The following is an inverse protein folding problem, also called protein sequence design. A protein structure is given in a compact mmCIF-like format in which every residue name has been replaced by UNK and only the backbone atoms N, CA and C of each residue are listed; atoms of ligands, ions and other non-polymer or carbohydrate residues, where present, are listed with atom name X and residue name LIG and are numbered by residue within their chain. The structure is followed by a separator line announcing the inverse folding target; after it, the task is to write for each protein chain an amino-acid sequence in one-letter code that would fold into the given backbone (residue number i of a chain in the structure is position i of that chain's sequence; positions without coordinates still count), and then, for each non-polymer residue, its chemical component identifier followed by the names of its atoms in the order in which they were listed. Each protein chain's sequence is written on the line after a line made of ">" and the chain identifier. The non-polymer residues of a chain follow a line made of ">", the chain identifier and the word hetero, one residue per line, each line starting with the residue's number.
data_IF_838838075037
#
_entry.id   IF_838838075037
#
_cell.length_a   1.000
_cell.length_b   1.000
_cell.length_c   1.000
_cell.angle_alpha   90.00
_cell.angle_beta   90.00
_cell.angle_gamma   90.00
#
_symmetry.space_group_name_H-M   'P 1'
#
loop_
_entity.id
_entity.type
_entity.pdbx_description
1 polymer ?
#
# COMPACT_ATOMS: atom_id res chain seq x y z
N UNK A 1 29.81 16.78 8.30
CA UNK A 1 29.21 18.00 8.40
C UNK A 1 27.51 18.21 8.22
N UNK A 2 26.41 18.65 8.96
CA UNK A 2 25.31 18.89 8.87
C UNK A 2 25.05 19.68 7.85
N UNK A 3 24.07 19.56 7.24
CA UNK A 3 23.53 20.56 6.21
C UNK A 3 22.77 22.07 6.43
N UNK A 4 22.94 23.01 6.01
CA UNK A 4 22.50 24.01 6.74
C UNK A 4 20.70 24.20 6.66
N UNK A 5 20.96 23.40 5.66
CA UNK A 5 19.19 23.34 5.47
C UNK A 5 18.77 21.89 5.29
N UNK A 6 17.35 21.12 5.59
CA UNK A 6 17.15 20.00 5.01
C UNK A 6 16.95 19.59 3.74
N UNK A 7 17.43 18.73 2.94
CA UNK A 7 17.27 17.98 1.91
C UNK A 7 16.13 17.06 1.84
N UNK A 8 15.30 17.55 0.15
CA UNK A 8 13.78 16.88 0.28
C UNK A 8 14.55 15.92 -0.93
N UNK A 9 14.73 14.65 -0.62
CA UNK A 9 15.15 13.41 -2.16
C UNK A 9 13.79 13.05 -2.88
N UNK A 10 13.77 12.90 -3.57
CA UNK A 10 12.53 12.24 -4.20
C UNK A 10 12.91 11.11 -5.11
N UNK A 11 11.84 9.63 -4.41
CA UNK A 11 12.32 9.02 -4.82
C UNK A 11 11.16 8.41 -6.39
N UNK A 12 12.21 8.20 -7.13
CA UNK A 12 11.34 7.56 -8.60
C UNK A 12 11.53 6.43 -9.21
N UNK A 13 10.67 5.34 -8.27
CA UNK A 13 9.96 4.09 -8.38
C UNK A 13 9.14 3.93 -9.22
N UNK A 14 9.62 4.17 -10.06
CA UNK A 14 8.60 3.57 -11.65
C UNK A 14 9.57 2.75 -12.01
N UNK A 15 8.73 1.71 -12.96
CA UNK A 15 9.78 1.38 -14.30
C UNK A 15 10.26 1.42 -15.83
N UNK A 16 9.77 2.34 -16.00
CA UNK A 16 9.62 3.51 -17.06
C UNK A 16 10.75 4.72 -17.07
N UNK A 17 11.47 4.87 -18.00
CA UNK A 17 12.45 6.53 -17.79
C UNK A 17 11.22 8.01 -18.17
N UNK A 18 10.16 7.75 -18.75
CA UNK A 18 9.64 8.92 -19.19
C UNK A 18 8.90 9.49 -18.53
N UNK A 19 7.94 8.48 -17.18
CA UNK A 19 7.58 8.92 -16.33
C UNK A 19 8.24 9.53 -15.06
N UNK A 20 9.25 8.69 -15.17
CA UNK A 20 10.61 8.83 -14.03
C UNK A 20 11.06 10.23 -14.11
N UNK A 21 11.22 11.29 -15.19
CA UNK A 21 11.29 12.33 -15.92
C UNK A 21 10.51 12.88 -15.64
N UNK A 22 9.10 13.15 -16.14
CA UNK A 22 7.97 14.10 -15.88
C UNK A 22 7.87 14.36 -14.36
N UNK A 23 8.22 13.47 -13.77
CA UNK A 23 7.88 13.13 -11.79
C UNK A 23 8.82 14.24 -11.33
N UNK A 24 9.64 14.09 -11.87
CA UNK A 24 11.33 14.67 -11.51
C UNK A 24 10.93 15.86 -11.68
N UNK A 25 10.51 16.34 -13.19
CA UNK A 25 10.82 17.95 -13.71
C UNK A 25 9.64 18.32 -12.55
N UNK A 26 8.71 17.75 -12.55
CA UNK A 26 7.30 18.66 -11.50
C UNK A 26 7.86 18.70 -10.08
N UNK A 27 8.59 17.95 -9.56
CA UNK A 27 8.77 17.69 -8.56
C UNK A 27 9.97 18.89 -7.61
N UNK A 28 10.83 19.29 -8.67
CA UNK A 28 11.55 19.96 -8.77
C UNK A 28 11.36 21.45 -8.52
N UNK A 29 10.36 21.49 -10.13
CA UNK A 29 9.53 22.91 -9.85
C UNK A 29 8.79 23.09 -8.76
N UNK A 30 8.71 22.14 -7.89
CA UNK A 30 8.00 21.90 -6.52
C UNK A 30 9.05 22.06 -5.00
N UNK A 31 10.55 22.11 -5.45
CA UNK A 31 11.78 22.43 -4.46
C UNK A 31 12.13 21.01 -4.05
N UNK A 32 11.96 20.30 -4.86
CA UNK A 32 13.06 19.04 -4.37
C UNK A 32 14.15 19.57 -4.75
N UNK A 33 15.13 19.16 -3.62
CA UNK A 33 16.59 19.09 -3.73
C UNK A 33 17.42 18.00 -5.10
N UNK A 34 16.93 16.73 -4.69
CA UNK A 34 17.83 15.58 -4.93
C UNK A 34 16.89 14.63 -6.02
N UNK A 35 17.13 14.04 -6.58
CA UNK A 35 16.34 12.94 -7.39
C UNK A 35 17.17 11.35 -7.58
N UNK A 36 16.07 10.82 -7.20
CA UNK A 36 16.73 9.18 -6.98
C UNK A 36 16.15 8.35 -7.81
N UNK A 37 16.91 7.65 -8.63
CA UNK A 37 17.11 6.83 -9.73
C UNK A 37 16.60 5.59 -8.77
N UNK A 38 15.26 4.85 -8.30
CA UNK A 38 14.90 4.27 -7.47
C UNK A 38 15.22 2.71 -7.79
N UNK A 39 15.44 1.65 -7.00
CA UNK A 39 15.48 0.38 -7.44
C UNK A 39 14.93 -0.27 -8.04
N UNK A 40 13.63 -0.14 -8.35
CA UNK A 40 12.37 -0.72 -9.54
C UNK A 40 13.42 -0.39 -11.06
N UNK A 41 13.45 1.14 -11.11
CA UNK A 41 13.53 1.65 -12.10
C UNK A 41 15.03 1.84 -12.60
N UNK A 42 16.17 1.97 -11.82
CA UNK A 42 17.49 0.98 -12.07
C UNK A 42 17.46 -0.88 -12.94
N UNK A 43 16.33 -1.37 -11.81
CA UNK A 43 16.43 -2.96 -12.13
C UNK A 43 15.50 -2.89 -13.45
N UNK A 44 14.41 -2.03 -13.96
CA UNK A 44 13.89 -2.48 -15.47
C UNK A 44 14.68 -1.82 -16.34
N UNK A 45 15.29 -0.80 -16.30
CA UNK A 45 16.05 0.41 -17.69
C UNK A 45 17.40 0.46 -16.76
N UNK A 46 18.56 -0.48 -16.59
CA UNK A 46 19.82 -0.13 -15.95
C UNK A 46 20.15 1.04 -15.49
N UNK A 47 21.59 1.47 -15.61
CA UNK A 47 21.97 2.69 -15.69
C UNK A 47 21.79 3.52 -16.48
N UNK A 48 20.90 3.22 -17.47
CA UNK A 48 20.22 4.20 -18.85
C UNK A 48 19.04 5.60 -17.71
N UNK A 49 18.69 4.53 -17.01
CA UNK A 49 17.55 5.50 -16.14
C UNK A 49 18.89 6.93 -15.35
N UNK A 50 20.07 6.51 -14.86
CA UNK A 50 20.58 7.66 -14.44
C UNK A 50 20.89 8.17 -15.13
N UNK A 51 21.68 7.93 -16.47
CA UNK A 51 21.60 8.74 -17.64
C UNK A 51 21.08 9.37 -18.01
N UNK A 52 19.81 9.26 -18.33
CA UNK A 52 18.65 9.96 -18.61
C UNK A 52 18.22 11.12 -17.87
N UNK A 53 17.98 11.02 -16.35
CA UNK A 53 18.24 11.77 -15.22
C UNK A 53 19.37 13.31 -15.36
N UNK A 54 20.62 12.41 -15.55
CA UNK A 54 21.56 13.29 -15.73
C UNK A 54 21.79 14.33 -16.83
N UNK A 55 21.28 13.97 -18.43
CA UNK A 55 21.03 14.46 -19.14
C UNK A 55 19.89 15.59 -19.35
N UNK A 56 18.73 15.45 -18.53
CA UNK A 56 17.91 16.19 -18.38
C UNK A 56 18.14 17.20 -17.23
N UNK A 57 18.60 16.74 -16.25
CA UNK A 57 18.78 17.57 -14.96
C UNK A 57 20.48 17.78 -14.49
N UNK A 58 21.16 18.53 -15.62
CA UNK A 58 22.84 18.39 -15.62
C UNK A 58 23.44 18.97 -14.09
N UNK A 59 22.57 19.54 -13.47
CA UNK A 59 22.92 20.89 -11.81
C UNK A 59 22.42 20.34 -10.92
N UNK A 60 21.07 19.27 -11.05
CA UNK A 60 20.64 17.88 -9.96
C UNK A 60 21.34 17.08 -9.21
N UNK A 61 21.53 16.85 -8.39
CA UNK A 61 22.28 16.19 -7.35
C UNK A 61 21.50 14.41 -7.97
N UNK A 62 22.22 14.03 -8.20
CA UNK A 62 21.29 12.50 -8.84
C UNK A 62 21.80 11.06 -7.55
N UNK A 63 21.02 10.56 -6.86
CA UNK A 63 21.36 9.57 -5.97
C UNK A 63 20.70 8.11 -7.48
N UNK A 64 21.92 7.07 -7.52
CA UNK A 64 21.45 5.92 -7.59
C UNK A 64 21.60 4.90 -6.44
N UNK A 65 20.16 4.23 -6.65
CA UNK A 65 19.51 3.70 -5.41
C UNK A 65 20.01 2.40 -5.85
N UNK A 66 20.96 1.77 -5.75
CA UNK A 66 21.77 0.60 -6.29
C UNK A 66 21.60 -0.62 -5.64
N UNK A 67 21.22 -0.76 -4.27
CA UNK A 67 21.14 -1.67 -3.40
C UNK A 67 22.17 -2.55 -3.66
N UNK A 68 23.78 -1.65 -3.91
CA UNK A 68 24.84 -2.70 -4.24
C UNK A 68 24.78 -3.35 -2.29
N UNK A 69 25.03 -4.54 -3.25
CA UNK A 69 25.13 -6.23 -1.67
C UNK A 69 26.88 -6.25 -1.74
N UNK A 70 27.21 -6.54 -3.57
CA UNK A 70 28.38 -7.15 -3.49
C UNK A 70 29.49 -6.41 -4.93
N UNK A 71 30.93 -6.75 -4.73
CA UNK A 71 30.97 -6.02 -6.15
C UNK A 71 31.22 -5.04 -5.71
N UNK A 72 31.24 -4.37 -4.84
CA UNK A 72 31.12 -2.62 -4.11
C UNK A 72 31.72 -1.25 -5.79
N UNK A 73 33.12 -2.00 -5.55
CA UNK A 73 33.65 -0.91 -6.87
C UNK A 73 33.05 -0.90 -8.26
N UNK A 74 32.59 -2.08 -8.74
CA UNK A 74 32.41 -2.61 -10.13
C UNK A 74 31.31 -1.62 -10.04
N UNK A 75 30.13 -2.01 -9.21
CA UNK A 75 28.61 -0.88 -9.21
C UNK A 75 28.73 0.37 -8.87
N UNK A 76 29.42 0.76 -8.38
CA UNK A 76 29.90 1.81 -7.78
C UNK A 76 30.44 2.99 -9.08
N UNK A 77 31.28 2.11 -9.82
CA UNK A 77 32.07 2.83 -11.00
C UNK A 77 31.19 3.15 -11.90
N UNK A 78 30.13 2.17 -12.76
CA UNK A 78 28.89 2.04 -13.36
C UNK A 78 28.43 3.37 -13.40
N UNK A 79 27.83 3.20 -12.08
CA UNK A 79 26.50 4.11 -11.56
C UNK A 79 27.68 5.47 -11.68
N UNK A 80 28.21 5.55 -11.10
CA UNK A 80 28.95 7.17 -10.97
C UNK A 80 29.37 7.70 -12.83
N UNK A 81 29.95 6.48 -13.43
CA UNK A 81 29.86 6.89 -14.80
C UNK A 81 28.99 7.30 -15.82
N UNK A 82 27.93 6.68 -14.93
CA UNK A 82 26.48 6.95 -15.67
C UNK A 82 26.13 8.20 -15.31
N UNK A 83 26.19 9.04 -14.55
CA UNK A 83 26.03 10.52 -13.79
C UNK A 83 25.81 10.90 -12.79
N UNK A 84 25.75 9.31 -11.57
CA UNK A 84 25.52 9.49 -10.48
C UNK A 84 26.28 10.15 -9.30
N UNK A 85 25.83 11.09 -8.62
CA UNK A 85 26.43 12.18 -7.44
C UNK A 85 26.81 11.15 -6.55
N UNK A 86 25.75 10.35 -6.12
CA UNK A 86 25.35 9.66 -4.91
C UNK A 86 25.23 7.69 -5.42
N UNK A 87 25.49 7.06 -4.31
CA UNK A 87 25.42 5.44 -4.68
C UNK A 87 25.19 5.04 -3.86
N UNK A 88 23.68 4.06 -3.59
CA UNK A 88 23.52 3.44 -1.95
C UNK A 88 24.10 1.88 -2.16
N UNK A 89 24.60 1.72 -0.88
CA UNK A 89 24.48 0.71 -0.85
C UNK A 89 23.74 0.00 0.70
N UNK A 90 23.67 -1.71 0.91
CA UNK A 90 22.70 -2.16 1.67
C UNK A 90 24.30 -2.09 3.09
N UNK A 91 23.43 -1.71 3.99
CA UNK A 91 24.11 -1.86 5.44
C UNK A 91 24.35 -3.43 5.62
N UNK A 92 23.35 -4.48 4.90
CA UNK A 92 23.91 -5.73 5.22
C UNK A 92 24.77 -6.31 4.45
N UNK A 93 25.52 -5.76 3.38
CA UNK A 93 26.29 -5.80 2.66
C UNK A 93 27.29 -6.15 3.59
N UNK A 94 28.90 -6.88 3.16
CA UNK A 94 30.39 -6.83 4.03
C UNK A 94 30.99 -5.36 4.15
N UNK A 95 31.19 -5.67 5.47
CA UNK A 95 32.41 -4.44 5.27
C UNK A 95 33.84 -3.92 4.91
N UNK A 96 33.91 -4.64 3.79
CA UNK A 96 35.28 -5.17 2.87
C UNK A 96 34.22 -4.55 1.64
N UNK A 97 33.24 -4.88 1.35
CA UNK A 97 31.79 -4.33 0.40
C UNK A 97 31.64 -2.81 0.47
N UNK A 98 31.18 -2.22 1.41
CA UNK A 98 31.65 -0.62 2.02
C UNK A 98 32.60 -0.14 1.34
N UNK A 99 33.61 -1.07 2.09
CA UNK A 99 35.16 0.14 2.51
C UNK A 99 35.48 0.34 0.72
N UNK A 100 35.08 -0.74 -0.26
CA UNK A 100 35.33 -0.72 -1.97
C UNK A 100 34.61 0.44 -2.19
N UNK A 101 33.14 0.34 -2.14
CA UNK A 101 32.27 1.29 -2.29
C UNK A 101 32.42 2.54 -2.10
N UNK A 102 33.31 3.23 -1.08
CA UNK A 102 33.74 4.50 -0.50
C UNK A 102 34.95 4.64 -1.33
N UNK A 103 35.67 4.21 -1.54
CA UNK A 103 37.48 4.04 -2.19
C UNK A 103 36.83 4.03 -3.69
N UNK A 104 35.94 3.38 -4.08
CA UNK A 104 35.01 3.66 -5.50
C UNK A 104 34.76 5.33 -5.70
N UNK A 105 33.73 5.65 -4.86
CA UNK A 105 33.09 6.72 -5.01
C UNK A 105 34.47 7.93 -4.73
N UNK A 106 35.06 8.11 -3.80
CA UNK A 106 36.18 8.95 -3.60
C UNK A 106 36.93 9.03 -5.10
N UNK A 107 37.43 8.16 -5.65
CA UNK A 107 38.09 8.15 -7.05
C UNK A 107 37.07 8.76 -7.93
N UNK A 108 35.87 8.94 -8.39
CA UNK A 108 35.20 9.76 -9.19
C UNK A 108 34.39 10.78 -8.55
N UNK A 109 34.95 11.19 -7.36
CA UNK A 109 34.05 12.45 -6.55
C UNK A 109 32.79 12.08 -6.13
N UNK A 110 32.47 10.70 -6.49
CA UNK A 110 30.76 10.78 -5.88
C UNK A 110 31.07 10.52 -4.08
N UNK A 111 29.47 10.21 -3.83
CA UNK A 111 29.50 9.89 -2.12
C UNK A 111 28.58 8.89 -2.24
N UNK A 112 28.76 7.83 -1.18
CA UNK A 112 28.14 6.70 -0.70
C UNK A 112 27.08 7.22 0.40
N UNK A 113 26.23 6.49 0.50
CA UNK A 113 25.09 6.21 1.41
C UNK A 113 24.98 4.72 2.00
N UNK A 114 24.98 4.52 2.90
CA UNK A 114 24.59 2.88 3.67
C UNK A 114 23.10 2.73 3.63
N UNK A 115 22.12 2.16 3.07
CA UNK A 115 20.54 1.65 3.80
C UNK A 115 20.82 1.12 4.46
N UNK A 116 20.27 1.25 5.64
CA UNK A 116 19.94 0.36 6.94
C UNK A 116 18.89 -0.42 6.76
N UNK A 117 18.48 -0.52 5.92
CA UNK A 117 16.92 -1.53 5.52
C UNK A 117 17.23 -2.96 6.22
N UNK A 118 16.28 -3.46 7.18
CA UNK A 118 16.52 -4.63 7.60
C UNK A 118 17.45 -5.10 8.42
N UNK A 119 18.25 -3.64 9.23
CA UNK A 119 19.58 -4.18 9.46
C UNK A 119 19.19 -4.12 11.31
N UNK A 120 19.48 -5.27 11.64
CA UNK A 120 18.88 -5.54 13.42
C UNK A 120 19.37 -4.83 14.15
N UNK A 121 20.48 -4.26 13.96
CA UNK A 121 20.89 -3.11 14.77
C UNK A 121 22.00 -2.33 14.00
N UNK A 122 20.94 -1.27 14.12
CA UNK A 122 21.10 0.02 13.01
C UNK A 122 22.09 1.17 13.99
N UNK A 123 22.25 0.87 14.79
CA UNK A 123 23.00 2.09 15.53
C UNK A 123 24.18 1.92 15.34
N UNK A 124 24.91 0.20 15.95
CA UNK A 124 26.19 -0.18 15.43
C UNK A 124 26.53 -0.30 13.92
N UNK A 125 25.96 -0.80 13.85
CA UNK A 125 25.98 -0.07 12.06
C UNK A 125 26.07 0.79 11.19
N UNK A 126 25.29 1.74 11.68
CA UNK A 126 25.69 3.24 11.54
C UNK A 126 27.45 3.65 11.47
N UNK A 127 27.55 3.58 12.71
CA UNK A 127 28.73 3.78 13.19
C UNK A 127 29.99 2.99 12.43
N UNK A 128 29.76 1.50 12.62
CA UNK A 128 30.63 0.93 11.58
C UNK A 128 30.86 1.30 9.50
N UNK A 129 29.40 1.80 9.38
CA UNK A 129 29.81 2.88 7.96
C UNK A 129 30.09 3.80 7.85
N UNK A 130 30.00 4.51 8.84
CA UNK A 130 30.98 6.15 9.48
C UNK A 130 32.22 5.65 9.70
N UNK A 131 32.45 4.61 10.30
CA UNK A 131 34.16 4.14 10.79
C UNK A 131 34.57 3.85 8.88
N UNK A 132 33.77 3.15 7.89
CA UNK A 132 34.47 2.82 6.70
C UNK A 132 34.66 4.28 5.81
N UNK A 133 34.06 5.21 6.32
CA UNK A 133 33.97 6.14 5.06
C UNK A 133 33.16 6.89 4.66
N UNK A 134 31.87 6.08 5.47
CA UNK A 134 30.58 6.28 4.57
C UNK A 134 30.00 7.77 4.45
N UNK A 135 29.81 8.33 3.71
CA UNK A 135 29.13 9.60 3.41
C UNK A 135 28.15 10.39 4.15
N UNK A 136 27.01 9.29 3.87
CA UNK A 136 25.39 9.45 4.68
C UNK A 136 24.81 8.09 4.90
N UNK A 137 24.19 7.73 6.01
CA UNK A 137 23.61 6.67 6.46
C UNK A 137 21.71 6.88 6.12
N UNK A 138 21.48 5.92 5.45
CA UNK A 138 20.08 5.50 5.52
C UNK A 138 18.98 4.82 6.53
N UNK A 139 18.06 5.02 7.12
CA UNK A 139 17.21 4.85 7.95
C UNK A 139 15.53 4.55 7.07
N UNK A 140 15.99 3.50 6.94
CA UNK A 140 14.83 2.55 5.58
C UNK A 140 13.94 1.51 5.89
N UNK A 141 12.56 2.51 6.11
CA UNK A 141 11.42 1.01 6.23
C UNK A 141 11.27 0.30 4.80
N UNK A 142 11.39 -1.07 4.65
CA UNK A 142 10.82 -1.63 3.78
C UNK A 142 9.01 -1.52 3.47
N UNK A 143 8.77 -1.29 2.59
CA UNK A 143 7.49 -0.97 1.76
C UNK A 143 6.87 -2.05 2.38
N UNK A 144 6.93 -3.69 2.53
CA UNK A 144 6.39 -5.00 3.37
C UNK A 144 6.07 -4.10 4.74
N UNK A 145 7.28 -3.93 5.30
CA UNK A 145 6.74 -3.70 6.63
C UNK A 145 5.98 -2.07 7.13
N UNK A 146 5.79 -0.85 6.40
CA UNK A 146 5.62 -0.06 6.44
C UNK A 146 3.87 -0.29 6.14
N UNK A 147 3.73 -1.59 5.23
CA UNK A 147 2.35 -1.63 5.00
C UNK A 147 1.68 -2.72 6.15
N UNK A 148 2.24 -3.10 7.36
CA UNK A 148 1.85 -3.56 8.54
C UNK A 148 2.21 -2.09 9.58
N UNK A 149 1.83 -0.86 9.29
CA UNK A 149 2.06 -0.24 10.11
C UNK A 149 3.10 0.19 11.51
N UNK A 150 4.18 0.26 10.77
CA UNK A 150 5.24 0.33 11.76
C UNK A 150 5.73 1.96 12.24
N UNK A 151 6.08 2.62 12.99
CA UNK A 151 6.65 3.76 13.12
C UNK A 151 7.83 4.20 12.86
N UNK A 152 8.83 4.50 11.88
CA UNK A 152 9.99 4.38 11.78
C UNK A 152 10.91 5.86 12.33
N UNK A 153 10.83 6.67 13.05
CA UNK A 153 10.93 7.67 14.25
C UNK A 153 11.51 7.73 15.06
N UNK A 154 11.46 6.49 15.96
CA UNK A 154 12.02 6.15 16.93
C UNK A 154 13.55 5.88 16.71
N UNK A 155 13.63 4.70 15.83
CA UNK A 155 15.17 4.34 14.81
C UNK A 155 15.96 5.48 14.33
N UNK A 156 15.28 6.44 13.63
CA UNK A 156 15.61 7.63 13.27
C UNK A 156 16.59 7.82 14.53
N UNK A 157 15.96 8.93 15.17
CA UNK A 157 16.39 9.44 16.78
C UNK A 157 17.50 9.10 17.12
N UNK A 158 17.66 7.32 17.25
CA UNK A 158 18.61 6.79 17.97
C UNK A 158 19.93 7.12 16.86
N UNK A 159 19.37 6.53 15.82
CA UNK A 159 21.05 6.70 14.88
C UNK A 159 21.51 8.03 14.53
N UNK A 160 21.14 9.04 14.23
CA UNK A 160 20.63 10.36 14.21
C UNK A 160 21.49 10.52 15.25
N UNK A 161 21.59 10.25 16.59
CA UNK A 161 22.87 10.78 17.53
C UNK A 161 23.53 9.76 17.85
N UNK A 162 23.64 8.92 17.23
CA UNK A 162 24.99 7.84 17.35
C UNK A 162 26.03 8.29 15.77
N UNK A 163 25.99 9.03 15.30
CA UNK A 163 27.02 9.24 14.07
C UNK A 163 26.79 10.55 13.98
N UNK A 164 28.57 10.94 13.49
CA UNK A 164 27.80 12.50 12.88
C UNK A 164 28.38 12.83 11.71
N UNK A 165 28.25 11.59 10.82
CA UNK A 165 27.40 11.99 9.14
C UNK A 165 26.19 12.14 8.94
N UNK A 166 25.18 13.27 7.95
CA UNK A 166 23.81 13.37 7.54
C UNK A 166 23.20 11.82 7.69
N UNK A 167 22.34 12.04 8.58
CA UNK A 167 21.40 10.68 8.40
C UNK A 167 20.17 11.16 7.19
N UNK A 168 20.03 10.43 6.26
CA UNK A 168 18.61 10.55 5.55
C UNK A 168 17.58 9.39 6.09
N UNK A 169 15.97 9.61 5.69
CA UNK A 169 15.11 8.53 6.41
C UNK A 169 14.34 8.41 5.40
N UNK A 170 13.66 7.45 5.09
CA UNK A 170 12.60 6.71 3.65
C UNK A 170 11.95 6.02 4.49
N UNK A 171 10.64 5.86 4.09
CA UNK A 171 9.33 5.06 4.45
C UNK A 171 8.15 5.91 4.73
N UNK A 172 7.40 6.04 4.01
CA UNK A 172 6.02 6.45 3.82
C UNK A 172 6.05 8.26 4.15
N UNK A 173 6.73 8.34 4.29
CA UNK A 173 7.00 10.18 4.99
C UNK A 173 6.13 11.50 3.77
N UNK A 174 5.16 11.95 3.89
CA UNK A 174 4.42 12.91 3.91
C UNK A 174 4.30 13.78 3.97
N UNK A 175 3.39 15.04 3.37
CA UNK A 175 3.89 16.11 4.00
C UNK A 175 3.10 16.71 5.45
N UNK A 176 2.94 15.58 6.19
CA UNK A 176 2.35 15.67 8.07
C UNK A 176 3.63 15.52 8.63
N UNK A 177 4.56 14.46 7.99
CA UNK A 177 5.35 13.48 8.87
C UNK A 177 6.89 13.91 8.40
N UNK A 178 6.81 14.88 7.45
CA UNK A 178 8.16 15.75 7.07
C UNK A 178 8.80 16.19 8.47
N UNK A 179 8.10 16.99 9.02
CA UNK A 179 8.46 17.73 10.04
C UNK A 179 9.08 17.12 10.84
N UNK A 180 8.18 15.98 11.38
CA UNK A 180 8.69 15.11 12.60
C UNK A 180 10.35 14.38 12.41
N UNK A 181 10.56 14.01 10.79
CA UNK A 181 11.68 13.55 10.22
C UNK A 181 12.79 14.57 10.84
N UNK A 182 12.77 15.62 10.56
CA UNK A 182 13.75 16.97 11.15
C UNK A 182 13.79 16.98 12.33
N UNK A 183 12.87 17.43 13.12
CA UNK A 183 12.41 16.70 14.22
C UNK A 183 13.86 16.19 15.07
N UNK A 184 13.54 14.54 14.64
CA UNK A 184 13.75 13.74 14.73
C UNK A 184 15.71 13.19 14.55
N UNK A 185 15.77 14.36 13.82
CA UNK A 185 17.42 14.30 13.24
C UNK A 185 17.48 13.89 11.65
N UNK A 186 17.11 13.41 11.15
CA UNK A 186 17.11 13.50 10.11
C UNK A 186 17.65 14.96 8.88
N UNK A 187 18.23 14.99 8.29
CA UNK A 187 19.24 15.85 7.34
C UNK A 187 18.86 15.83 5.67
N UNK A 188 18.50 14.47 5.17
CA UNK A 188 17.66 14.20 4.09
C UNK A 188 16.60 13.63 4.33
N UNK A 189 15.09 13.79 3.92
CA UNK A 189 14.30 13.34 4.09
C UNK A 189 13.53 12.64 2.20
N UNK A 190 13.67 11.49 2.14
CA UNK A 190 13.24 10.80 1.41
C UNK A 190 11.92 10.20 1.22
N UNK A 191 11.56 11.22 0.05
CA UNK A 191 9.86 11.00 -0.18
C UNK A 191 9.86 10.53 -1.92
N UNK A 192 8.81 8.84 -1.57
CA UNK A 192 8.47 8.10 -2.60
C UNK A 192 7.05 8.59 -3.28
N UNK A 193 6.34 7.31 -2.93
CA UNK A 193 4.86 7.69 -2.99
C UNK A 193 3.60 8.70 -2.72
N UNK A 194 4.57 9.24 -1.97
CA UNK A 194 3.27 10.98 -1.31
C UNK A 194 3.48 11.78 -2.60
N UNK A 195 4.81 11.72 -3.10
CA UNK A 195 4.89 12.51 -4.40
C UNK A 195 4.91 12.04 -5.91
N UNK A 196 5.17 10.62 -5.78
CA UNK A 196 5.01 10.03 -7.13
C UNK A 196 3.71 8.86 -7.52
N UNK A 197 2.96 9.21 -6.73
CA UNK A 197 1.61 8.57 -6.64
C UNK A 197 0.35 9.93 -6.59
N UNK A 198 0.81 11.40 -6.53
CA UNK A 198 0.14 12.30 -6.86
C UNK A 198 -0.21 12.62 -7.97
N UNK A 199 -1.39 13.31 -7.94
CA UNK A 199 -2.31 14.11 -9.27
C UNK A 199 -1.18 15.40 -9.89
N UNK A 200 -0.55 15.77 -8.95
CA UNK A 200 -0.09 17.08 -8.57
C UNK A 200 0.98 16.45 -7.94
N UNK A 201 2.58 16.30 -8.54
CA UNK A 201 3.40 16.05 -8.19
C UNK A 201 4.24 17.43 -7.65
N UNK A 202 3.96 18.17 -8.29
CA UNK A 202 4.83 19.79 -8.01
C UNK A 202 4.57 20.42 -6.65
N UNK A 203 3.42 19.91 -6.54
CA UNK A 203 2.08 20.21 -5.00
C UNK A 203 2.62 19.83 -4.32
N UNK A 204 2.56 18.36 -4.43
CA UNK A 204 2.91 17.57 -3.39
C UNK A 204 4.75 17.92 -2.71
N UNK A 205 5.30 17.64 -3.79
CA UNK A 205 6.88 18.44 -3.54
C UNK A 205 7.08 19.71 -2.29
N UNK A 206 5.82 20.58 -2.94
CA UNK A 206 5.81 22.12 -2.11
C UNK A 206 5.63 21.77 -0.76
N UNK A 207 4.17 21.32 -0.55
CA UNK A 207 3.93 21.29 0.92
C UNK A 207 4.37 20.46 1.69
N UNK A 208 5.51 19.31 1.03
CA UNK A 208 6.67 18.37 2.00
C UNK A 208 7.75 19.57 2.12
N UNK A 209 7.97 20.16 1.18
CA UNK A 209 9.15 21.25 1.32
C UNK A 209 9.15 22.19 2.26
N UNK A 210 7.63 22.73 2.10
CA UNK A 210 7.31 23.69 3.12
C UNK A 210 7.29 23.05 4.51
N UNK A 211 6.67 21.67 4.41
CA UNK A 211 6.57 21.11 6.00
C UNK A 211 7.70 21.34 6.93
N UNK A 212 8.47 20.68 5.72
CA UNK A 212 10.48 20.45 6.33
C UNK A 212 11.02 21.53 6.86
N UNK A 213 10.37 23.36 6.22
CA UNK A 213 11.43 24.16 6.58
C UNK A 213 10.36 24.89 7.76
N UNK A 214 9.69 24.90 7.72
CA UNK A 214 8.64 25.70 8.94
C UNK A 214 8.38 24.88 10.15
N UNK A 215 8.29 23.45 10.30
CA UNK A 215 8.43 22.59 10.88
C UNK A 215 7.09 22.23 11.72
N UNK A 216 6.23 22.47 10.86
CA UNK A 216 4.87 22.39 10.88
C UNK A 216 3.98 21.67 9.71
N UNK A 217 3.41 20.12 10.15
CA UNK A 217 2.37 19.82 9.42
C UNK A 217 1.67 20.26 8.28
N UNK A 218 1.69 19.79 7.29
CA UNK A 218 0.84 20.24 6.20
C UNK A 218 -0.36 18.92 5.90
N UNK A 219 -1.57 19.56 6.24
CA UNK A 219 -2.71 18.76 5.86
C UNK A 219 -2.93 17.91 4.44
N UNK A 220 -3.15 16.88 4.34
CA UNK A 220 -2.77 16.18 3.39
C UNK A 220 -4.00 14.87 2.82
N UNK A 221 -4.98 15.05 1.62
CA UNK A 221 -5.87 13.79 1.34
C UNK A 221 -5.43 12.37 0.83
N UNK A 222 -3.97 12.45 0.82
CA UNK A 222 -3.24 11.13 0.25
C UNK A 222 -3.37 10.26 1.70
N UNK A 223 -3.19 8.65 1.44
CA UNK A 223 -3.65 8.13 2.02
C UNK A 223 -2.66 7.96 3.29
N UNK A 224 -3.00 7.73 4.22
CA UNK A 224 -2.14 7.59 5.49
C UNK A 224 -2.46 5.83 5.69
N UNK A 225 -0.86 4.90 5.95
CA UNK A 225 -1.16 3.75 6.19
C UNK A 225 -2.17 3.98 7.97
N UNK A 226 -2.74 2.70 8.02
CA UNK A 226 -3.21 2.52 9.51
C UNK A 226 -3.00 1.20 10.06
N UNK A 227 -3.26 1.29 11.11
CA UNK A 227 -3.63 0.28 11.90
C UNK A 227 -4.78 -0.90 12.22
N UNK A 228 -4.97 -1.51 12.99
CA UNK A 228 -6.37 -2.20 12.88
C UNK A 228 -7.65 -1.80 13.08
N UNK A 229 -7.65 -0.32 13.74
CA UNK A 229 -9.33 0.28 14.09
C UNK A 229 -9.22 0.88 12.91
N UNK A 230 -9.16 1.16 11.66
CA UNK A 230 -9.05 2.33 11.15
C UNK A 230 -9.24 1.58 9.78
N UNK A 231 -9.41 -0.04 9.85
CA UNK A 231 -9.23 -0.50 8.56
C UNK A 231 -11.04 -0.32 8.21
N UNK A 232 -11.80 -0.70 8.93
CA UNK A 232 -13.00 -0.63 7.71
C UNK A 232 -13.20 0.61 7.11
N UNK A 233 -13.20 1.61 7.85
CA UNK A 233 -13.46 2.85 6.77
C UNK A 233 -12.09 3.29 5.55
N UNK A 234 -11.57 1.93 5.60
CA UNK A 234 -10.28 1.99 4.56
C UNK A 234 -11.16 1.47 3.29
N UNK A 235 -11.36 -0.14 3.92
CA UNK A 235 -12.18 -1.12 3.39
C UNK A 235 -13.60 -0.16 2.50
N UNK A 236 -14.47 0.40 3.23
CA UNK A 236 -15.64 1.37 2.34
C UNK A 236 -14.96 2.13 1.39
N UNK A 237 -13.72 2.80 1.29
CA UNK A 237 -13.08 3.99 0.49
C UNK A 237 -12.78 2.99 -1.04
N UNK A 238 -12.32 1.73 -0.88
CA UNK A 238 -12.25 0.70 -1.86
C UNK A 238 -12.78 -0.18 -2.21
N UNK A 239 -12.89 -0.46 -3.83
CA UNK A 239 -13.44 -1.33 -4.51
C UNK A 239 -13.32 -2.96 -4.60
N UNK A 240 -13.92 -3.60 -4.38
CA UNK A 240 -13.38 -5.11 -4.65
C UNK A 240 -12.41 -5.43 -5.28
N UNK A 241 -12.75 -4.79 -6.57
CA UNK A 241 -11.62 -4.74 -7.49
C UNK A 241 -10.37 -4.68 -7.05
N UNK A 242 -10.30 -3.43 -6.03
CA UNK A 242 -8.83 -2.89 -5.81
C UNK A 242 -8.35 -3.96 -4.49
N UNK A 243 -8.94 -4.27 -4.00
CA UNK A 243 -9.09 -5.35 -3.19
C UNK A 243 -8.43 -6.55 -3.73
N UNK A 244 -9.34 -6.99 -4.60
CA UNK A 244 -8.53 -8.45 -5.66
C UNK A 244 -7.35 -8.13 -5.73
N UNK A 245 -6.84 -6.62 -6.90
CA UNK A 245 -5.49 -6.65 -7.08
C UNK A 245 -4.74 -6.49 -6.03
N UNK A 246 -4.85 -5.89 -4.76
CA UNK A 246 -4.65 -6.47 -3.53
C UNK A 246 -3.70 -7.36 -3.15
N UNK A 247 -4.68 -8.42 -2.92
CA UNK A 247 -4.42 -9.94 -2.97
C UNK A 247 -3.54 -10.59 -3.78
N UNK A 248 -3.42 -9.62 -5.07
CA UNK A 248 -2.99 -10.82 -6.12
C UNK A 248 -3.94 -11.56 -7.18
N UNK A 249 -4.80 -10.50 -7.27
CA UNK A 249 -6.39 -11.21 -8.06
C UNK A 249 -6.99 -12.55 -7.58
N UNK A 250 -7.51 -12.25 -6.74
CA UNK A 250 -8.09 -13.42 -5.72
C UNK A 250 -8.97 -13.02 -4.42
N UNK A 251 -9.91 -13.80 -3.89
CA UNK A 251 -10.51 -13.56 -3.30
C UNK A 251 -12.05 -13.62 -3.08
N UNK A 252 -12.45 -13.21 -4.40
CA UNK A 252 -13.76 -13.45 -4.63
C UNK A 252 -14.71 -14.39 -4.24
N UNK A 253 -16.14 -14.17 -4.14
CA UNK A 253 -16.53 -14.98 -3.91
C UNK A 253 -17.83 -15.00 -5.11
N UNK A 254 -17.94 -16.89 -6.01
CA UNK A 254 -18.69 -16.85 -7.11
C UNK A 254 -19.80 -16.64 -7.13
N UNK A 255 -20.59 -16.29 -7.90
CA UNK A 255 -22.37 -15.99 -8.18
C UNK A 255 -22.75 -15.06 -7.03
N UNK A 256 -22.46 -14.44 -5.98
CA UNK A 256 -22.91 -14.14 -4.87
C UNK A 256 -22.98 -12.20 -5.99
N UNK A 257 -24.30 -11.35 -5.72
CA UNK A 257 -24.59 -10.52 -6.30
C UNK A 257 -25.25 -9.98 -4.94
N UNK A 258 -24.94 -8.37 -4.88
CA UNK A 258 -26.05 -6.88 -4.26
C UNK A 258 -27.50 -7.28 -4.58
N UNK A 259 -28.00 -7.49 -3.41
CA UNK A 259 -29.75 -6.56 -3.53
C UNK A 259 -30.03 -5.64 -3.64
N UNK A 260 -29.25 -4.70 -3.30
CA UNK A 260 -29.19 -3.62 -2.93
C UNK A 260 -28.46 -2.70 -3.98
N UNK A 261 -28.56 -2.14 -5.37
CA UNK A 261 -27.57 -1.48 -6.06
C UNK A 261 -26.78 -0.28 -5.54
N UNK A 262 -25.24 -0.28 -5.61
CA UNK A 262 -24.42 0.55 -5.11
C UNK A 262 -23.98 0.86 -3.45
N UNK A 263 -24.46 -0.34 -2.48
CA UNK A 263 -24.38 -0.71 -1.81
C UNK A 263 -22.96 -0.93 -1.23
N UNK A 264 -22.35 -0.62 -0.32
CA UNK A 264 -20.78 -1.11 -0.05
C UNK A 264 -21.52 -2.09 1.81
N UNK A 265 -20.18 -2.78 1.95
CA UNK A 265 -20.63 -3.90 2.35
C UNK A 265 -18.83 -3.78 3.18
N UNK A 266 -18.65 -3.89 4.44
CA UNK A 266 -16.90 -4.13 4.91
C UNK A 266 -16.98 -4.32 6.35
N UNK A 267 -16.46 -5.54 6.95
CA UNK A 267 -16.66 -6.25 8.43
C UNK A 267 -16.20 -7.32 8.56
N UNK A 268 -15.63 -7.85 9.89
CA UNK A 268 -15.38 -9.56 10.69
C UNK A 268 -16.99 -10.01 9.87
N UNK A 269 -16.54 -11.40 10.09
CA UNK A 269 -17.40 -12.05 9.32
C UNK A 269 -18.32 -13.34 10.69
N UNK A 270 -18.91 -13.55 10.92
CA UNK A 270 -19.39 -14.28 11.49
C UNK A 270 -20.16 -15.48 10.59
N UNK A 271 -19.75 -17.34 10.80
CA UNK A 271 -19.76 -17.63 9.64
C UNK A 271 -21.27 -18.66 10.02
N UNK A 272 -22.01 -18.82 9.31
CA UNK A 272 -23.20 -19.69 9.19
C UNK A 272 -22.68 -20.74 8.57
N UNK A 273 -22.90 -22.56 8.51
CA UNK A 273 -23.23 -23.30 7.65
C UNK A 273 -25.00 -23.85 8.28
N UNK A 274 -26.00 -24.09 7.43
CA UNK A 274 -27.12 -24.54 7.61
C UNK A 274 -27.69 -25.43 6.44
N UNK A 275 -28.54 -26.24 6.32
CA UNK A 275 -29.04 -27.12 5.29
C UNK A 275 -30.20 -26.12 4.34
N UNK A 276 -29.95 -26.85 3.05
CA UNK A 276 -31.18 -26.01 2.07
C UNK A 276 -32.59 -25.75 2.71
N UNK A 277 -32.92 -24.35 3.06
CA UNK A 277 -33.94 -23.91 3.69
C UNK A 277 -34.31 -24.16 5.17
N UNK A 278 -33.37 -24.15 5.83
CA UNK A 278 -33.52 -24.16 7.24
C UNK A 278 -32.54 -23.03 7.80
N UNK A 279 -33.40 -22.15 7.97
CA UNK A 279 -33.20 -20.10 8.58
C UNK A 279 -33.20 -20.77 9.74
N UNK A 280 -33.22 -21.51 10.84
CA UNK A 280 -32.81 -21.42 12.42
C UNK A 280 -31.65 -20.54 12.90
N UNK A 281 -30.59 -21.44 11.65
CA UNK A 281 -29.43 -20.70 12.64
C UNK A 281 -28.61 -19.48 12.18
N UNK A 282 -28.81 -19.14 10.61
CA UNK A 282 -29.32 -17.52 10.23
C UNK A 282 -30.07 -16.98 11.39
N UNK A 283 -31.10 -17.08 11.97
CA UNK A 283 -31.48 -16.10 12.87
C UNK A 283 -30.77 -16.09 14.14
N UNK A 284 -30.34 -17.40 14.09
CA UNK A 284 -30.31 -17.14 15.46
C UNK A 284 -28.36 -16.66 15.80
N UNK A 285 -28.29 -16.30 15.09
CA UNK A 285 -26.64 -16.05 14.46
C UNK A 285 -26.30 -14.47 14.20
N UNK A 286 -27.71 -13.97 14.24
CA UNK A 286 -28.09 -12.57 14.50
C UNK A 286 -28.12 -12.18 16.04
N UNK A 287 -28.61 -13.17 16.66
CA UNK A 287 -28.13 -12.78 18.40
C UNK A 287 -27.02 -12.62 19.13
N UNK A 288 -25.71 -13.61 18.47
CA UNK A 288 -24.10 -13.27 18.89
C UNK A 288 -23.64 -12.54 17.85
N UNK A 289 -24.65 -11.54 17.01
CA UNK A 289 -23.65 -10.52 16.34
C UNK A 289 -23.50 -9.24 16.93
N UNK A 290 -22.01 -8.55 16.99
CA UNK A 290 -21.97 -7.52 17.35
C UNK A 290 -22.10 -6.16 16.45
N UNK A 291 -22.37 -5.10 16.83
CA UNK A 291 -22.26 -4.36 16.18
C UNK A 291 -21.10 -3.56 14.78
N UNK A 292 -21.36 -3.64 13.26
CA UNK A 292 -20.14 -3.60 12.09
C UNK A 292 -20.35 -5.50 11.94
N UNK A 293 -20.92 -6.50 12.56
CA UNK A 293 -20.48 -7.62 11.65
C UNK A 293 -21.32 -7.95 10.38
N UNK A 294 -20.84 -8.87 9.74
CA UNK A 294 -20.85 -9.53 8.40
C UNK A 294 -21.68 -10.97 8.81
N UNK A 295 -22.80 -11.55 8.06
CA UNK A 295 -23.07 -12.65 8.48
C UNK A 295 -22.70 -13.11 6.97
N UNK A 296 -22.08 -14.17 7.26
CA UNK A 296 -21.36 -15.37 5.96
C UNK A 296 -22.18 -16.84 6.43
N UNK A 297 -23.42 -16.87 5.09
CA UNK A 297 -24.17 -18.13 5.29
C UNK A 297 -23.90 -18.91 4.45
N UNK A 298 -23.19 -20.08 4.63
CA UNK A 298 -23.49 -21.53 3.90
C UNK A 298 -24.59 -22.02 3.42
N UNK A 299 -25.24 -22.61 2.28
CA UNK A 299 -26.12 -23.28 2.17
C UNK A 299 -26.41 -24.22 1.17
N UNK A 300 -24.80 -24.05 0.63
CA UNK A 300 -24.45 -24.58 -0.80
C UNK A 300 -25.56 -23.98 -2.27
N UNK A 301 -25.50 -23.02 -2.09
CA UNK A 301 -26.13 -22.28 -3.42
C UNK A 301 -27.59 -22.35 -3.56
N UNK A 302 -28.64 -22.94 -2.74
CA UNK A 302 -29.88 -23.88 -2.62
C UNK A 302 -30.89 -22.97 -2.44
N UNK A 303 -32.02 -23.53 -2.97
CA UNK A 303 -33.39 -23.09 -3.01
C UNK A 303 -33.82 -23.68 -1.50
N UNK A 304 -35.19 -23.64 -0.72
CA UNK A 304 -36.02 -22.11 -0.77
C UNK A 304 -34.96 -21.28 0.31
N UNK A 305 -35.46 -20.43 0.24
CA UNK A 305 -34.87 -18.77 0.79
C UNK A 305 -34.61 -19.20 2.45
N UNK A 306 -33.70 -18.45 3.01
CA UNK A 306 -33.35 -18.99 4.06
C UNK A 306 -33.42 -17.67 5.25
N UNK A 307 -33.42 -16.13 3.74
CA UNK A 307 -33.40 -14.74 4.62
C UNK A 307 -34.56 -14.20 3.86
N UNK A 308 -35.14 -12.86 4.71
CA UNK A 308 -36.56 -12.29 4.26
C UNK A 308 -36.22 -10.95 4.97
N UNK A 309 -37.51 -10.07 4.81
CA UNK A 309 -37.42 -8.57 5.49
C UNK A 309 -37.22 -8.95 7.26
N UNK A 310 -38.00 -9.23 7.55
CA UNK A 310 -38.16 -9.59 8.73
C UNK A 310 -36.73 -9.77 9.70
N UNK A 311 -35.50 -11.18 9.19
CA UNK A 311 -34.64 -11.10 9.61
C UNK A 311 -33.36 -9.89 9.33
N UNK A 312 -33.60 -9.13 8.38
CA UNK A 312 -33.31 -7.71 8.26
C UNK A 312 -33.16 -6.72 9.03
N UNK A 313 -34.83 -6.79 9.06
CA UNK A 313 -35.19 -5.75 10.80
C UNK A 313 -34.50 -6.08 11.76
N UNK A 314 -34.11 -7.42 12.29
CA UNK A 314 -33.63 -8.03 13.06
C UNK A 314 -32.24 -7.83 13.29
N UNK A 315 -30.93 -7.52 12.10
CA UNK A 315 -29.94 -7.44 11.46
C UNK A 315 -29.29 -6.06 12.14
N UNK A 316 -30.78 -4.75 11.37
CA UNK A 316 -30.43 -3.57 11.68
C UNK A 316 -30.76 -3.24 13.05
N UNK A 317 -31.00 -3.81 14.00
CA UNK A 317 -31.36 -3.80 15.17
C UNK A 317 -30.16 -3.86 16.04
N UNK A 318 -29.73 -5.05 15.47
CA UNK A 318 -28.22 -5.16 15.92
C UNK A 318 -27.12 -4.70 15.89
N UNK A 319 -27.61 -3.41 14.75
CA UNK A 319 -26.38 -2.93 14.25
C UNK A 319 -25.10 -3.44 13.06
N UNK A 320 -25.65 -4.24 12.31
CA UNK A 320 -25.12 -5.42 11.06
C UNK A 320 -24.70 -4.35 10.32
N UNK A 321 -23.22 -4.99 9.69
CA UNK A 321 -23.18 -4.16 8.75
C UNK A 321 -23.68 -4.68 7.16
N UNK A 322 -24.28 -6.17 7.30
CA UNK A 322 -24.71 -7.06 6.54
C UNK A 322 -24.70 -8.32 6.42
N UNK A 323 -25.45 -8.92 5.01
CA UNK A 323 -25.50 -10.33 5.20
C UNK A 323 -24.94 -10.72 3.88
N UNK A 324 -24.45 -12.12 3.81
CA UNK A 324 -23.87 -12.46 2.55
C UNK A 324 -24.40 -14.13 2.51
N UNK A 325 -25.22 -14.12 1.41
CA UNK A 325 -25.99 -16.01 1.24
C UNK A 325 -25.29 -16.68 0.33
N UNK A 326 -24.43 -17.48 0.29
CA UNK A 326 -24.40 -18.34 -0.63
C UNK A 326 -25.56 -19.32 -0.63
N UNK A 327 -26.48 -19.09 -1.51
CA UNK A 327 -28.42 -19.51 -1.16
C UNK A 327 -29.12 -18.54 -1.66
N UNK A 328 -30.65 -18.53 -1.13
CA UNK A 328 -31.41 -18.02 -1.28
C UNK A 328 -31.84 -16.97 -0.47
N UNK A 329 -32.55 -15.70 -0.91
CA UNK A 329 -32.83 -14.69 -0.42
C UNK A 329 -34.50 -14.16 -1.05
N UNK A 330 -35.12 -14.04 -0.13
CA UNK A 330 -36.27 -13.30 -0.51
C UNK A 330 -37.15 -11.49 -0.10
N UNK A 331 -38.03 -11.49 -0.27
CA UNK A 331 -38.71 -9.58 0.67
C UNK A 331 -37.34 -9.23 -0.28
N UNK A 332 -37.23 -8.81 -1.35
CA UNK A 332 -36.01 -8.21 -2.14
C UNK A 332 -36.12 -6.66 -2.23
N UNK A 333 -37.35 -6.45 -2.91
CA UNK A 333 -38.58 -4.84 -2.51
C UNK A 333 -37.88 -4.52 -1.36
N UNK A 334 -38.50 -5.32 0.11
CA UNK A 334 -38.79 -4.74 1.20
C UNK A 334 -36.77 -4.75 1.52
N UNK A 335 -36.16 -5.31 1.30
CA UNK A 335 -34.78 -5.08 1.81
C UNK A 335 -34.10 -4.05 1.08
N UNK A 336 -34.78 -3.27 0.05
CA UNK A 336 -33.75 -2.26 -0.60
C UNK A 336 -34.47 -1.06 -0.35
N UNK A 337 -35.65 -1.35 0.39
CA UNK A 337 -36.40 0.20 1.08
C UNK A 337 -35.30 0.32 2.18
N UNK A 338 -35.31 -0.60 2.68
CA UNK A 338 -34.24 -0.35 4.02
C UNK A 338 -33.17 -0.17 4.19
N UNK A 339 -32.42 -0.09 2.80
CA UNK A 339 -31.01 -0.23 2.44
C UNK A 339 -29.84 -0.80 3.19
N UNK A 340 -30.22 -2.13 3.42
CA UNK A 340 -29.45 -2.99 4.08
C UNK A 340 -28.71 -3.53 3.11
N UNK A 341 -27.37 -3.86 3.62
CA UNK A 341 -26.24 -4.57 2.57
C UNK A 341 -26.40 -6.16 2.85
N UNK A 342 -27.33 -6.31 1.55
CA UNK A 342 -27.94 -7.96 1.47
C UNK A 342 -27.06 -8.38 0.30
N UNK A 343 -26.34 -9.63 -0.18
CA UNK A 343 -25.95 -10.39 -1.02
C UNK A 343 -26.37 -11.79 -0.73
N UNK A 344 -26.85 -12.27 -1.93
CA UNK A 344 -27.61 -13.62 -2.32
C UNK A 344 -27.06 -13.85 -3.88
N UNK A 345 -27.01 -15.68 -3.66
CA UNK A 345 -26.59 -16.25 -4.92
C UNK A 345 -27.71 -16.36 -5.63
N UNK A 346 -29.21 -16.51 -5.03
CA UNK A 346 -30.19 -16.72 -5.57
C UNK A 346 -31.58 -15.79 -4.99
N UNK A 347 -32.08 -15.46 -5.54
CA UNK A 347 -33.72 -14.81 -5.17
C UNK A 347 -35.05 -16.09 -5.51
N UNK A 348 -35.66 -15.99 -4.27
CA UNK A 348 -36.95 -17.02 -4.21
C UNK A 348 -38.10 -16.60 -3.83
N UNK A 349 -39.07 -16.85 -3.69
CA UNK A 349 -39.92 -16.15 -3.25
C UNK A 349 -40.46 -17.31 -1.96
N UNK A 350 -40.48 -18.28 -2.17
CA UNK A 350 -40.85 -19.44 -1.27
C UNK A 350 -38.99 -19.57 -0.66
N UNK A 351 -40.18 -19.45 1.29
CA UNK A 351 -38.74 -19.83 2.37
C UNK A 351 -38.83 -20.67 2.64
N UNK A 352 -37.85 -21.37 3.25
CA UNK A 352 -37.87 -22.39 4.14
C UNK A 352 -38.43 -22.43 5.29
N UNK A 353 -38.21 -23.43 6.57
CA UNK A 353 -38.60 -24.13 7.93
C UNK A 353 -37.13 -23.52 8.72
N UNK A 354 -37.73 -23.04 10.40
CA UNK A 354 -36.84 -23.21 11.17
C UNK A 354 -36.64 -24.92 11.78
N UNK A 355 -36.03 -25.86 11.27
CA UNK A 355 -35.55 -27.08 11.59
C UNK A 355 -34.61 -27.29 12.41
N UNK A 356 -33.62 -25.83 12.78
CA UNK A 356 -32.81 -25.66 13.93
C UNK A 356 -31.39 -26.95 13.58
N UNK A 357 -31.37 -27.33 12.65
CA UNK A 357 -29.62 -28.24 12.16
C UNK A 357 -28.83 -27.31 11.40
N UNK A 358 -27.62 -27.08 11.26
CA UNK A 358 -26.26 -26.20 11.13
C UNK A 358 -25.55 -26.01 12.19
N UNK A 359 -24.44 -24.80 12.11
CA UNK A 359 -23.79 -24.82 13.04
C UNK A 359 -22.98 -22.89 12.60
N UNK A 360 -23.17 -22.53 13.57
CA UNK A 360 -22.58 -21.35 14.00
C UNK A 360 -20.76 -21.01 14.49
N UNK A 361 -19.85 -20.07 13.39
CA UNK A 361 -18.69 -20.07 14.32
C UNK A 361 -17.73 -20.72 13.36
N UNK A 362 -17.90 -21.59 12.53
CA UNK A 362 -17.19 -23.10 12.49
C UNK A 362 -16.88 -22.67 10.44
N UNK A 363 -15.85 -22.99 10.01
CA UNK A 363 -15.08 -22.84 8.76
C UNK A 363 -16.23 -23.43 7.69
N UNK A 364 -16.80 -22.18 6.71
CA UNK A 364 -17.41 -22.85 6.00
C UNK A 364 -16.61 -22.72 4.08
N UNK A 365 -18.12 -23.24 3.63
CA UNK A 365 -17.05 -22.64 1.76
C UNK A 365 -18.11 -22.34 1.31
N UNK A 366 -18.30 -20.89 0.92
CA UNK A 366 -19.07 -20.20 0.29
C UNK A 366 -18.67 -19.28 -0.76
N UNK A 367 -19.04 -20.02 -1.80
CA UNK A 367 -19.08 -18.91 -3.09
C UNK A 367 -17.99 -19.15 -4.02
N UNK A 368 -17.21 -20.69 -3.45
CA UNK A 368 -16.01 -21.31 -4.12
C UNK A 368 -14.77 -20.98 -3.08
N UNK A 369 -15.50 -20.14 -2.47
CA UNK A 369 -14.02 -19.99 -0.97
C UNK A 369 -14.45 -20.07 0.50
N UNK A 370 -13.08 -20.69 1.09
CA UNK A 370 -12.68 -20.95 2.38
C UNK A 370 -13.13 -19.70 3.15
N UNK A 371 -14.00 -19.27 4.51
CA UNK A 371 -14.32 -18.24 4.74
C UNK A 371 -13.98 -18.77 6.85
N UNK A 372 -13.32 -18.08 7.29
CA UNK A 372 -13.32 -18.30 8.56
C UNK A 372 -13.89 -17.48 9.83
N UNK A 373 -14.66 -17.87 11.26
CA UNK A 373 -15.13 -17.03 12.05
C UNK A 373 -13.88 -15.59 11.88
N UNK A 374 -13.95 -14.13 12.23
CA UNK A 374 -13.07 -12.97 12.11
C UNK A 374 -12.56 -13.03 10.92
N UNK A 375 -12.56 -13.61 10.00
CA UNK A 375 -11.84 -12.93 8.42
C UNK A 375 -13.15 -11.91 7.88
N UNK A 376 -12.43 -11.04 7.07
CA UNK A 376 -13.27 -9.48 6.77
C UNK A 376 -13.96 -10.04 5.16
N UNK A 377 -15.30 -9.88 5.09
CA UNK A 377 -15.97 -9.71 4.06
C UNK A 377 -16.35 -7.93 3.11
N UNK A 378 -16.02 -7.76 2.17
CA UNK A 378 -15.81 -6.58 1.75
C UNK A 378 -17.09 -6.82 0.55
N UNK A 379 -17.96 -6.07 -0.07
CA UNK A 379 -18.84 -6.26 -0.93
C UNK A 379 -18.72 -4.76 -1.51
N UNK A 380 -19.48 -4.68 -2.78
CA UNK A 380 -19.80 -3.93 -3.48
C UNK A 380 -20.39 -4.22 -5.05
N UNK A 381 -21.11 -3.48 -6.09
CA UNK A 381 -21.71 -4.22 -6.68
C UNK A 381 -21.10 -5.46 -8.25
N UNK A 382 -19.82 -5.34 -7.39
CA UNK A 382 -18.97 -6.39 -8.38
C UNK A 382 -19.45 -7.86 -7.84
N UNK A 383 -19.64 -7.56 -6.33
CA UNK A 383 -19.55 -8.70 -5.64
C UNK A 383 -18.93 -8.63 -4.41
N UNK A 384 -18.87 -9.70 -3.74
CA UNK A 384 -17.71 -10.03 -2.25
C UNK A 384 -16.58 -10.39 -2.22
N UNK A 385 -15.25 -9.70 -1.69
CA UNK A 385 -13.93 -10.65 -1.32
C UNK A 385 -14.24 -10.76 0.19
N UNK A 386 -13.09 -12.13 -0.03
CA UNK A 386 -12.76 -12.27 1.68
C UNK A 386 -11.47 -12.72 1.66
N UNK A 387 -11.11 -11.84 2.88
CA UNK A 387 -10.12 -11.34 3.20
C UNK A 387 -9.46 -11.86 4.61
N UNK A 388 -8.36 -12.65 4.35
CA UNK A 388 -8.02 -13.37 5.78
C UNK A 388 -8.06 -12.10 6.70
N UNK A 389 -8.51 -12.82 8.20
CA UNK A 389 -8.38 -11.76 9.39
C UNK A 389 -7.23 -11.55 9.62
N UNK A 390 -5.76 -12.14 9.54
CA UNK A 390 -4.21 -12.11 9.95
C UNK A 390 -3.87 -11.03 8.83
N UNK A 391 -4.32 -10.70 7.65
CA UNK A 391 -3.82 -9.52 6.66
C UNK A 391 -4.65 -8.96 6.19
N UNK A 392 -6.26 -8.17 6.84
CA UNK A 392 -6.78 -7.25 7.12
C UNK A 392 -5.94 -5.75 6.79
N UNK A 393 -5.11 -5.42 7.58
CA UNK A 393 -4.32 -4.50 7.52
C UNK A 393 -3.46 -4.20 6.65
N UNK A 394 -3.02 -5.34 6.51
CA UNK A 394 -2.03 -5.35 5.19
C UNK A 394 -2.33 -5.15 3.65
N UNK A 395 -3.42 -5.59 3.22
CA UNK A 395 -4.55 -6.05 2.29
C UNK A 395 -5.28 -4.29 1.97
N UNK A 396 -5.99 -3.84 3.21
CA UNK A 396 -6.31 -2.57 3.22
C UNK A 396 -5.11 -1.45 2.66
N UNK A 397 -4.40 -1.48 3.78
CA UNK A 397 -3.19 -0.37 3.28
C UNK A 397 -2.62 -0.70 1.50
N UNK A 398 -2.91 -2.06 1.01
CA UNK A 398 -2.59 -2.44 -0.41
C UNK A 398 -3.51 -2.29 -1.22
N UNK A 399 -4.72 -2.29 -0.91
CA UNK A 399 -5.96 -2.38 -1.54
C UNK A 399 -6.03 -0.22 -2.03
N UNK A 400 -5.67 0.43 -1.11
CA UNK A 400 -5.48 2.19 -1.24
C UNK A 400 -4.77 2.22 -1.59
N UNK A 401 -3.22 1.70 -1.77
CA UNK A 401 -2.34 1.28 -3.01
C UNK A 401 -2.39 1.50 -3.99
N UNK A 402 -3.13 0.43 -4.41
CA UNK A 402 -3.94 0.66 -5.57
C UNK A 402 -4.58 1.06 -6.21
N UNK A 403 -5.75 1.99 -5.39
CA UNK A 403 -6.66 3.24 -5.64
C UNK A 403 -6.27 4.04 -5.96
N UNK A 404 -4.57 4.68 -5.20
CA UNK A 404 -3.90 5.68 -5.42
C UNK A 404 -3.21 5.83 -6.78
N UNK A 405 -2.99 4.33 -6.90
CA UNK A 405 -1.82 4.23 -8.45
C UNK A 405 -3.13 4.68 -9.83
N UNK A 406 -4.29 3.74 -9.66
CA UNK A 406 -5.22 3.64 -10.39
C UNK A 406 -6.03 5.63 -10.48
N UNK A 407 -5.73 6.33 -9.39
CA UNK A 407 -6.16 7.44 -9.56
C UNK A 407 -5.36 8.54 -10.28
N UNK A 408 -3.93 8.54 -10.07
CA UNK A 408 -2.68 9.17 -11.55
C UNK A 408 -3.20 8.62 -12.70
N UNK A 409 -3.29 6.92 -12.82
CA UNK A 409 -3.45 6.82 -13.99
C UNK A 409 -4.48 7.41 -14.96
N UNK A 410 -5.46 7.23 -13.83
CA UNK A 410 -6.92 8.19 -14.73
C UNK A 410 -7.17 9.44 -15.20
N UNK A 411 -5.96 9.91 -14.64
CA UNK A 411 -6.09 11.51 -14.20
C UNK A 411 -4.78 11.34 -15.67
N UNK A 412 -4.13 10.86 -15.94
CA UNK A 412 -3.12 10.96 -16.94
C UNK A 412 -3.83 10.33 -18.31
N UNK A 413 -5.07 9.56 -18.17
CA UNK A 413 -6.03 9.39 -19.13
C UNK A 413 -6.40 10.67 -19.10
N UNK A 414 -7.29 11.39 -18.44
CA UNK A 414 -8.09 12.21 -18.64
C UNK A 414 -7.18 13.63 -19.64
N UNK A 415 -6.38 13.59 -19.21
CA UNK A 415 -4.96 14.66 -20.01
C UNK A 415 -4.98 14.58 -21.51
N UNK A 416 -5.69 13.67 -22.16
CA UNK A 416 -5.53 12.53 -23.48
C UNK A 416 -4.23 11.93 -23.70
N UNK A 417 -3.79 10.74 -22.61
CA UNK A 417 -3.43 9.32 -22.83
C UNK A 417 -3.91 8.45 -22.75
N UNK A 418 -3.56 7.39 -23.15
CA UNK A 418 -4.40 6.18 -23.74
C UNK A 418 -3.96 5.15 -22.47
N UNK A 419 -4.41 4.16 -21.86
CA UNK A 419 -4.38 2.98 -21.02
C UNK A 419 -2.88 1.98 -21.47
N UNK A 420 -2.97 1.93 -22.46
CA UNK A 420 -1.75 1.20 -23.00
C UNK A 420 -0.31 2.22 -23.23
N UNK A 421 -0.57 3.41 -22.94
CA UNK A 421 0.98 4.25 -23.31
C UNK A 421 1.20 4.40 -21.53
N UNK A 422 -0.08 5.42 -21.07
CA UNK A 422 0.15 4.90 -18.92
C UNK A 422 0.48 3.63 -18.92
N UNK A 423 1.11 3.47 -18.85
CA UNK A 423 1.43 1.48 -17.90
C UNK A 423 2.37 0.56 -19.26
N UNK A 424 2.81 1.49 -20.28
CA UNK A 424 3.51 1.26 -21.25
C UNK A 424 3.41 -0.42 -21.55
N UNK A 425 2.04 -1.25 -21.66
CA UNK A 425 2.12 -2.29 -22.48
C UNK A 425 2.70 -2.66 -23.85
N UNK A 426 3.12 -1.87 -24.38
CA UNK A 426 3.93 -1.81 -25.54
C UNK A 426 5.52 -2.32 -25.62
N UNK A 427 5.77 -1.82 -24.49
CA UNK A 427 7.52 -2.05 -24.19
C UNK A 427 7.41 -3.90 -23.62
N UNK A 428 6.58 -4.18 -22.95
CA UNK A 428 6.37 -5.96 -22.44
C UNK A 428 5.79 -7.20 -23.56
N UNK A 429 5.71 -6.03 -25.16
CA UNK A 429 4.97 -7.23 -26.36
C UNK A 429 6.62 -7.54 -26.88
N UNK A 430 6.70 -8.94 -26.95
CA UNK A 430 7.69 -9.53 -27.46
C UNK A 430 7.46 -9.41 -28.71
N UNK A 431 8.85 -8.96 -29.39
CA UNK A 431 9.40 -9.30 -30.36
C UNK A 431 9.36 -10.28 -31.42
N UNK A 432 8.69 -10.25 -32.06
CA UNK A 432 8.09 -11.26 -33.34
C UNK A 432 9.57 -11.58 -34.01
#
# INVERSE_FOLDING_TARGET
>A
MKTDEPILQVALDFVDIERAIQVAEEALAGGADWLEAGTPLIKSEGLNAVRALRQRFPQTTIVADMKTMDAGRAEVEVAAKAGANIIDVLGAASDATIRECVEAANNYGARIVVDMIEVRDPVERARAAEQAGAHYVSIHTAIDVQMRGGDPFERLKVVANSVDIPVAVAGGINSETAAKAIENGASIVIVGGAITKSTDARRAAEEIKQAMLTGKAVATNLFKRVDIDDVRDILKRVSTANISDAMHRTGEMEGIRPIVPGIKLAGPVITVRTFPGDWSKPIQAIDLAQPGDVLVIDVGGSYPAIWGELATHSAIQKGMEGVVIDGAIRDTPEIRALGFAAFSRLISPTAGEPKGFGEINVPITAGGRRVFPGDWAVGDDDGIVIIPKAKVVEVANRAMDVLEKENRMREEIERGSTLSKVGYLEKWDKKR
#
